data_IF_371053881381
#
_entry.id   IF_371053881381
#
_cell.length_a   1.000
_cell.length_b   1.000
_cell.length_c   1.000
_cell.angle_alpha   90.00
_cell.angle_beta   90.00
_cell.angle_gamma   90.00
#
_symmetry.space_group_name_H-M   'P 1'
#
loop_
_entity.id
_entity.type
_entity.pdbx_description
1 polymer ?
#
# COMPACT_ATOMS: atom_id res chain seq x y z
N UNK A 1 -7.52 -7.10 21.52
CA UNK A 1 -7.28 -5.27 21.38
C UNK A 1 -5.93 -4.90 20.62
N UNK A 2 -5.84 -4.09 19.89
CA UNK A 2 -4.90 -3.67 19.39
C UNK A 2 -4.19 -2.48 20.30
N UNK A 3 -2.83 -2.35 20.68
CA UNK A 3 -2.56 -1.36 21.73
C UNK A 3 -3.19 0.03 21.10
N UNK A 4 -3.63 1.32 22.15
CA UNK A 4 -3.86 2.58 21.56
C UNK A 4 -2.35 3.42 21.39
N UNK A 5 -2.23 3.58 20.64
CA UNK A 5 -1.13 4.61 19.61
C UNK A 5 -1.75 6.28 19.48
N UNK A 6 -1.04 6.73 20.41
CA UNK A 6 -0.93 8.58 20.24
C UNK A 6 -0.37 8.80 19.30
N UNK A 7 0.32 8.24 19.11
CA UNK A 7 1.71 9.21 18.23
C UNK A 7 2.54 8.04 17.32
N UNK A 8 2.88 8.62 16.16
CA UNK A 8 4.04 7.63 15.23
C UNK A 8 5.15 8.44 14.69
N UNK A 9 5.79 7.86 14.82
CA UNK A 9 7.47 8.27 13.84
C UNK A 9 7.05 7.96 12.20
N UNK A 10 7.21 9.19 11.90
CA UNK A 10 6.98 9.23 9.96
C UNK A 10 8.30 8.86 10.15
N UNK A 11 8.70 8.30 9.08
CA UNK A 11 10.58 7.44 8.13
C UNK A 11 10.57 7.34 7.03
N UNK A 12 11.35 8.51 6.13
CA UNK A 12 11.55 8.14 4.82
C UNK A 12 13.26 7.49 4.84
N UNK A 13 13.14 5.78 4.94
CA UNK A 13 14.11 5.28 4.98
C UNK A 13 14.52 4.94 6.13
N UNK A 14 15.79 5.10 6.63
CA UNK A 14 15.96 5.22 8.33
C UNK A 14 15.95 6.55 8.92
N UNK A 15 15.64 7.45 8.04
CA UNK A 15 15.47 9.39 8.48
C UNK A 15 14.03 9.54 8.96
N UNK A 16 13.90 10.18 10.52
CA UNK A 16 13.15 10.58 10.97
C UNK A 16 12.48 11.62 10.16
N UNK A 17 11.51 11.74 9.64
CA UNK A 17 10.72 13.00 8.51
C UNK A 17 10.31 13.77 9.82
N UNK A 18 9.16 13.18 10.68
CA UNK A 18 8.55 13.89 12.07
C UNK A 18 7.42 12.98 12.34
N UNK A 19 6.76 13.34 12.86
CA UNK A 19 5.91 13.06 14.57
C UNK A 19 4.71 13.17 13.80
N UNK A 20 3.57 12.12 13.79
CA UNK A 20 1.99 12.32 13.69
C UNK A 20 1.26 11.88 14.90
N UNK A 21 0.58 12.68 15.26
CA UNK A 21 -0.46 12.14 16.17
C UNK A 21 -2.17 12.48 15.83
N UNK A 22 -2.96 12.38 17.13
CA UNK A 22 -4.23 12.54 16.65
C UNK A 22 -4.49 14.02 17.54
N UNK A 23 -5.29 14.83 17.19
CA UNK A 23 -5.61 16.06 17.63
C UNK A 23 -6.46 15.16 19.33
N UNK A 24 -6.17 16.25 20.54
CA UNK A 24 -6.92 15.65 21.92
C UNK A 24 -8.58 14.84 21.75
N UNK A 25 -9.54 15.41 20.93
CA UNK A 25 -10.86 15.11 20.44
C UNK A 25 -10.64 13.48 19.75
N UNK A 26 -9.41 13.63 19.03
CA UNK A 26 -8.90 11.85 18.41
C UNK A 26 -9.63 11.97 17.13
N UNK A 27 -10.22 13.62 16.51
CA UNK A 27 -11.13 13.49 15.19
C UNK A 27 -9.91 13.53 14.16
N UNK A 28 -8.81 14.37 14.33
CA UNK A 28 -8.23 14.32 13.11
C UNK A 28 -6.12 14.49 13.68
N UNK A 29 -5.72 14.12 12.07
CA UNK A 29 -4.14 13.96 12.24
C UNK A 29 -3.70 15.41 12.53
N UNK A 30 -2.16 15.36 13.32
CA UNK A 30 -1.54 16.67 13.43
C UNK A 30 0.18 16.31 13.27
N UNK A 31 0.27 16.72 12.49
CA UNK A 31 2.08 15.96 12.12
C UNK A 31 2.62 17.48 12.39
N UNK A 32 4.35 17.52 12.83
CA UNK A 32 5.21 18.34 13.09
C UNK A 32 6.19 17.35 12.22
N UNK A 33 7.24 18.32 11.31
CA UNK A 33 8.52 17.85 10.74
C UNK A 33 9.79 17.83 11.83
N UNK A 34 10.20 17.15 11.78
CA UNK A 34 11.93 16.72 12.79
C UNK A 34 12.79 18.00 12.18
N UNK A 35 13.28 18.25 13.36
CA UNK A 35 14.02 19.70 13.19
C UNK A 35 15.41 19.02 12.23
N UNK A 36 16.02 18.23 12.35
CA UNK A 36 16.94 17.64 11.50
C UNK A 36 16.19 17.53 9.92
N UNK A 37 15.11 16.62 9.69
CA UNK A 37 14.49 16.76 8.21
C UNK A 37 14.34 17.91 7.68
N UNK A 38 13.76 19.13 8.61
CA UNK A 38 13.63 20.83 8.38
C UNK A 38 14.90 20.90 7.53
N UNK A 39 16.17 20.87 7.77
CA UNK A 39 17.60 21.41 7.48
C UNK A 39 18.15 20.72 6.47
N UNK A 40 17.71 19.46 5.99
CA UNK A 40 18.10 18.25 5.37
C UNK A 40 17.52 17.49 3.94
N UNK A 41 15.80 17.40 4.44
CA UNK A 41 15.32 16.92 4.01
C UNK A 41 14.74 17.56 2.46
N UNK A 42 13.25 17.18 2.42
CA UNK A 42 12.06 18.09 1.44
C UNK A 42 10.69 17.57 1.99
N UNK A 43 9.43 18.41 1.55
CA UNK A 43 8.43 18.52 1.45
C UNK A 43 7.85 17.06 0.83
N UNK A 44 7.46 16.48 2.04
CA UNK A 44 6.52 14.89 1.85
C UNK A 44 5.27 14.98 1.18
N UNK A 45 4.85 16.67 1.16
CA UNK A 45 3.63 16.99 0.73
C UNK A 45 3.76 18.22 0.20
N UNK A 46 3.83 18.80 -0.54
CA UNK A 46 4.06 20.27 -1.28
C UNK A 46 2.94 21.17 -0.89
N UNK A 47 1.93 20.75 -1.32
CA UNK A 47 0.37 21.14 -0.88
C UNK A 47 0.31 21.27 0.13
N UNK A 48 0.20 20.13 1.36
CA UNK A 48 -0.67 19.92 2.75
C UNK A 48 0.52 19.86 3.40
N UNK A 49 1.55 19.36 3.42
CA UNK A 49 2.79 19.50 4.56
C UNK A 49 4.30 20.22 3.85
N UNK A 50 3.98 21.67 3.47
CA UNK A 50 5.05 22.73 3.37
C UNK A 50 5.89 22.26 3.81
N UNK A 51 7.54 22.24 3.80
CA UNK A 51 8.50 22.53 4.90
C UNK A 51 8.25 23.34 5.61
N UNK A 52 8.08 23.55 6.97
CA UNK A 52 7.71 24.66 8.04
C UNK A 52 7.79 23.59 9.36
N UNK A 53 8.60 24.79 10.20
CA UNK A 53 8.56 24.63 11.61
C UNK A 53 7.07 24.36 12.34
N UNK A 54 6.23 24.65 11.53
CA UNK A 54 4.91 24.72 12.18
C UNK A 54 4.19 23.77 12.30
N UNK A 55 3.16 23.36 13.23
CA UNK A 55 2.06 21.86 13.53
C UNK A 55 1.01 21.59 12.45
N UNK A 56 1.15 21.41 11.53
CA UNK A 56 0.02 21.16 10.61
C UNK A 56 -1.52 20.54 11.20
N UNK A 57 -2.70 20.85 11.19
CA UNK A 57 -3.83 20.16 11.68
C UNK A 57 -4.32 19.40 10.18
N UNK A 58 -4.74 18.06 9.80
CA UNK A 58 -5.50 17.82 8.94
C UNK A 58 -6.85 18.10 9.03
N UNK A 59 -7.46 17.78 7.07
CA UNK A 59 -8.68 18.90 7.12
C UNK A 59 -9.39 17.79 7.16
N UNK A 60 -10.95 17.79 8.00
CA UNK A 60 -12.04 16.50 7.62
C UNK A 60 -11.63 15.90 6.10
N UNK A 61 -12.51 16.32 5.44
CA UNK A 61 -12.62 16.06 3.92
C UNK A 61 -11.43 16.72 2.89
N UNK A 62 -10.65 15.62 2.32
CA UNK A 62 -11.53 14.61 1.62
C UNK A 62 -11.17 13.04 2.18
N UNK A 63 -10.15 13.07 3.31
CA UNK A 63 -9.56 12.10 3.82
C UNK A 63 -9.77 11.61 5.34
N UNK A 64 -10.78 12.07 5.75
CA UNK A 64 -11.82 11.69 7.42
C UNK A 64 -10.61 12.40 8.10
N UNK A 65 -9.91 13.19 8.60
CA UNK A 65 -8.93 13.82 9.26
C UNK A 65 -7.54 13.36 8.88
N UNK A 66 -7.20 12.48 8.24
CA UNK A 66 -5.83 12.26 7.30
C UNK A 66 -5.54 13.41 6.99
N UNK A 67 -3.96 13.31 6.45
CA UNK A 67 -3.05 13.71 5.21
C UNK A 67 -3.05 13.05 4.30
N UNK A 68 -3.28 13.81 2.69
CA UNK A 68 -3.31 12.40 1.41
C UNK A 68 -2.14 11.85 1.02
N UNK A 69 -1.10 12.25 1.41
CA UNK A 69 0.26 11.62 1.86
C UNK A 69 0.08 10.12 2.63
N UNK A 70 -0.27 10.01 3.69
CA UNK A 70 -0.33 9.08 4.49
C UNK A 70 -1.71 8.16 3.91
N UNK A 71 -2.50 8.99 4.23
CA UNK A 71 -3.90 7.98 3.08
C UNK A 71 -3.03 7.13 2.35
N UNK A 72 -2.00 7.48 0.93
CA UNK A 72 -1.47 6.79 0.11
C UNK A 72 -0.76 5.95 0.63
N UNK A 73 -0.33 5.45 1.57
CA UNK A 73 0.41 4.66 2.29
C UNK A 73 -0.67 4.00 2.66
N UNK A 74 -2.00 3.99 2.61
CA UNK A 74 -2.82 2.86 3.16
C UNK A 74 -3.15 1.97 1.97
N UNK A 75 -3.88 0.47 2.34
CA UNK A 75 -4.48 -0.16 1.29
C UNK A 75 -5.05 0.65 0.94
N UNK A 76 -5.84 0.86 -0.31
CA UNK A 76 -7.27 0.26 -0.75
C UNK A 76 -7.96 -1.02 -1.55
N UNK A 77 -9.10 -0.57 -2.14
CA UNK A 77 -9.86 -1.68 -3.03
C UNK A 77 -9.41 -3.62 -2.88
N UNK A 78 -8.54 -3.90 -2.93
CA UNK A 78 -7.91 -5.26 -2.57
C UNK A 78 -7.34 -5.29 -1.72
N UNK A 79 -6.37 -4.84 -1.47
CA UNK A 79 -5.33 -4.99 0.30
C UNK A 79 -6.45 -4.54 0.78
N UNK A 80 -7.10 -3.56 1.15
CA UNK A 80 -8.00 -3.06 2.12
C UNK A 80 -8.82 -4.20 2.30
N UNK A 81 -9.46 -4.96 1.56
CA UNK A 81 -10.29 -6.17 1.37
C UNK A 81 -9.71 -7.35 2.33
N UNK A 82 -8.50 -7.51 1.95
CA UNK A 82 -7.30 -8.50 2.73
C UNK A 82 -7.32 -8.38 4.10
N UNK A 83 -6.58 -7.07 4.47
CA UNK A 83 -6.87 -6.41 5.81
C UNK A 83 -7.82 -6.74 6.45
N UNK A 84 -8.96 -6.24 6.66
CA UNK A 84 -10.17 -6.18 7.10
C UNK A 84 -10.74 -7.56 7.34
N UNK A 85 -10.35 -8.61 6.03
CA UNK A 85 -10.80 -9.88 6.90
C UNK A 85 -9.83 -10.76 7.56
N UNK A 86 -8.42 -9.87 7.45
CA UNK A 86 -7.17 -10.84 8.44
C UNK A 86 -7.33 -10.26 9.48
N UNK A 87 -7.73 -9.05 9.99
CA UNK A 87 -8.14 -8.17 11.35
C UNK A 87 -9.69 -8.91 12.32
N UNK A 88 -10.79 -9.24 11.14
CA UNK A 88 -11.70 -9.83 11.40
C UNK A 88 -11.89 -10.91 12.27
N UNK A 89 -10.79 -11.85 11.53
CA UNK A 89 -10.35 -13.09 12.08
C UNK A 89 -9.20 -12.85 13.44
N UNK A 90 -8.71 -12.11 13.54
CA UNK A 90 -7.98 -11.84 14.33
C UNK A 90 -9.07 -10.89 15.74
N UNK A 91 -10.23 -10.78 15.54
CA UNK A 91 -11.31 -10.11 16.43
C UNK A 91 -11.07 -8.63 16.51
N UNK A 92 -10.22 -8.13 15.85
CA UNK A 92 -10.59 -6.58 15.62
C UNK A 92 -11.33 -6.37 14.26
N UNK A 93 -11.83 -5.34 14.90
CA UNK A 93 -12.81 -4.78 14.34
C UNK A 93 -11.79 -3.19 13.05
N UNK A 94 -12.37 -2.64 12.03
CA UNK A 94 -11.47 -2.16 11.37
C UNK A 94 -12.37 -0.99 11.37
N UNK A 95 -13.30 -0.66 11.66
CA UNK A 95 -14.03 0.64 11.68
C UNK A 95 -13.68 1.23 13.18
N UNK A 96 -13.07 0.36 13.86
CA UNK A 96 -13.01 1.30 14.93
C UNK A 96 -11.46 1.87 15.08
N UNK A 97 -10.52 1.57 14.15
CA UNK A 97 -8.99 1.86 14.03
C UNK A 97 -9.14 3.39 13.26
N UNK A 98 -8.39 3.93 14.56
CA UNK A 98 -8.15 5.58 14.17
C UNK A 98 -7.06 5.35 13.15
N UNK A 99 -6.22 6.74 12.34
CA UNK A 99 -5.43 6.61 11.30
C UNK A 99 -4.24 6.30 11.43
N UNK A 100 -3.62 6.58 12.65
CA UNK A 100 -2.66 6.25 13.41
C UNK A 100 -2.22 4.72 13.38
N UNK A 101 -3.50 3.84 14.01
CA UNK A 101 -3.74 2.31 14.22
C UNK A 101 -3.37 1.52 12.86
N UNK A 102 -4.18 2.33 11.35
CA UNK A 102 -4.04 1.94 10.07
C UNK A 102 -2.33 1.98 9.77
N UNK A 103 -1.67 3.33 9.90
CA UNK A 103 -0.61 3.57 9.44
C UNK A 103 0.35 2.32 10.10
N UNK A 104 0.31 2.17 11.31
CA UNK A 104 0.91 1.55 12.41
C UNK A 104 0.93 -0.06 12.22
N UNK A 105 -0.56 -0.66 11.62
CA UNK A 105 -0.26 -1.82 11.00
C UNK A 105 0.12 -2.07 9.49
N UNK A 106 0.13 -1.08 8.51
CA UNK A 106 1.75 -1.31 7.81
C UNK A 106 2.78 -0.95 7.95
N UNK A 107 3.57 0.21 9.25
CA UNK A 107 4.64 0.11 9.38
C UNK A 107 5.33 0.31 8.20
N UNK A 108 6.32 -1.04 7.42
CA UNK A 108 7.14 -0.71 6.49
C UNK A 108 6.43 -1.57 5.13
N UNK A 109 5.41 -1.97 5.26
CA UNK A 109 5.11 -2.74 4.10
C UNK A 109 4.52 -2.35 2.75
N UNK A 110 4.11 -0.56 3.26
CA UNK A 110 3.71 0.29 2.29
C UNK A 110 3.99 0.40 1.09
N UNK A 111 3.61 0.94 -0.13
CA UNK A 111 4.36 1.49 -1.14
C UNK A 111 4.54 2.70 -0.83
N UNK A 112 5.58 3.00 -1.68
CA UNK A 112 6.69 4.27 -1.80
C UNK A 112 7.59 4.26 -0.29
N UNK A 113 7.91 5.47 -0.25
CA UNK A 113 9.35 5.23 0.96
C UNK A 113 9.14 5.51 2.52
N UNK A 114 7.76 6.15 2.60
CA UNK A 114 7.38 6.05 4.27
C UNK A 114 7.08 5.02 4.76
N UNK A 115 7.73 4.85 6.69
CA UNK A 115 7.33 3.56 7.15
C UNK A 115 6.93 4.46 8.58
N UNK A 116 6.32 3.44 9.13
CA UNK A 116 5.31 3.89 10.17
C UNK A 116 6.02 3.57 11.85
N UNK A 117 6.57 4.10 12.53
CA UNK A 117 6.58 3.27 14.13
C UNK A 117 5.92 3.62 14.98
N UNK A 118 5.50 2.67 15.79
CA UNK A 118 5.83 1.59 16.39
C UNK A 118 4.83 0.72 14.99
N UNK A 119 5.50 -0.05 14.55
CA UNK A 119 4.52 -0.93 13.87
C UNK A 119 4.15 -2.52 14.61
N UNK A 120 2.61 -2.60 14.53
CA UNK A 120 2.00 -3.65 15.36
C UNK A 120 1.36 -5.00 14.66
N UNK A 121 1.82 -5.17 13.78
CA UNK A 121 1.42 -6.08 12.75
C UNK A 121 3.08 -6.72 12.03
N UNK A 122 3.71 -7.60 12.50
CA UNK A 122 4.72 -7.83 11.97
C UNK A 122 4.59 -9.34 11.29
N UNK A 123 4.38 -9.59 10.01
CA UNK A 123 4.00 -10.56 9.45
C UNK A 123 5.53 -11.06 8.61
N UNK A 124 5.42 -12.17 9.03
CA UNK A 124 6.48 -13.13 8.10
C UNK A 124 6.16 -13.56 6.80
N UNK A 125 6.89 -12.78 5.62
CA UNK A 125 6.81 -13.32 4.33
C UNK A 125 7.15 -14.54 4.08
N UNK A 126 6.25 -15.24 4.45
CA UNK A 126 6.29 -16.78 3.44
C UNK A 126 6.87 -17.10 2.20
N UNK A 127 7.08 -17.84 1.91
CA UNK A 127 7.48 -18.75 0.73
C UNK A 127 6.65 -18.18 -0.16
N UNK A 128 6.96 -17.79 -1.16
CA UNK A 128 5.52 -17.16 -2.17
C UNK A 128 5.02 -18.39 -2.94
N UNK A 129 3.85 -18.99 -3.22
CA UNK A 129 3.27 -19.97 -3.50
C UNK A 129 3.40 -19.43 -5.27
N UNK A 130 3.54 -20.52 -6.33
CA UNK A 130 3.43 -19.89 -7.93
C UNK A 130 2.80 -19.53 -8.48
N UNK A 131 2.15 -18.42 -9.19
CA UNK A 131 1.38 -17.60 -9.60
C UNK A 131 -0.03 -18.33 -9.73
N UNK A 132 -0.43 -19.07 -10.14
CA UNK A 132 -1.24 -20.54 -10.63
C UNK A 132 -1.91 -20.33 -9.10
N UNK A 133 -1.27 -20.72 -7.94
CA UNK A 133 -1.81 -20.91 -7.05
C UNK A 133 -2.35 -19.96 -6.01
N UNK A 134 -1.27 -18.71 -6.40
CA UNK A 134 -2.08 -17.60 -5.52
C UNK A 134 -3.59 -17.18 -6.46
N UNK A 135 -3.46 -17.13 -7.95
CA UNK A 135 -4.84 -16.96 -8.32
C UNK A 135 -6.27 -17.76 -7.94
N UNK A 136 -5.83 -19.44 -7.38
CA UNK A 136 -6.66 -19.80 -7.55
C UNK A 136 -7.36 -19.28 -5.66
N UNK A 137 -6.32 -19.02 -5.09
CA UNK A 137 -6.76 -18.43 -3.95
C UNK A 137 -7.40 -17.62 -3.41
N UNK A 138 -6.89 -16.26 -4.84
CA UNK A 138 -7.91 -15.49 -4.94
C UNK A 138 -9.05 -15.43 -5.30
N UNK A 139 -9.52 -16.50 -6.57
CA UNK A 139 -10.83 -16.71 -6.43
C UNK A 139 -11.62 -17.34 -5.79
N UNK A 140 -10.95 -18.49 -4.97
CA UNK A 140 -11.57 -18.67 -3.69
C UNK A 140 -11.99 -18.26 -2.62
N UNK A 141 -11.20 -17.11 -2.50
CA UNK A 141 -11.55 -15.70 -0.94
C UNK A 141 -12.54 -15.00 -1.70
N UNK A 142 -12.75 -14.93 -3.37
CA UNK A 142 -14.17 -14.44 -3.33
C UNK A 142 -15.55 -15.07 -3.85
N UNK A 143 -15.02 -16.31 -3.90
CA UNK A 143 -16.10 -17.37 -3.52
C UNK A 143 -16.44 -17.81 -2.61
N UNK A 144 -16.42 -16.96 -1.75
CA UNK A 144 -16.20 -17.12 -0.04
C UNK A 144 -16.43 -18.11 0.81
N UNK A 145 -15.37 -19.20 -0.05
CA UNK A 145 -14.38 -20.37 0.83
C UNK A 145 -13.39 -20.12 2.02
N UNK A 146 -13.82 -20.94 2.92
CA UNK A 146 -13.75 -21.04 4.39
C UNK A 146 -11.95 -20.84 4.59
N UNK A 147 -11.25 -21.74 3.93
CA UNK A 147 -9.99 -22.00 4.42
C UNK A 147 -8.71 -21.26 3.52
N UNK A 148 -9.47 -20.04 2.98
CA UNK A 148 -7.99 -19.48 2.60
C UNK A 148 -7.00 -18.46 3.71
N UNK A 149 -5.50 -18.94 3.20
CA UNK A 149 -4.86 -18.19 3.69
C UNK A 149 -5.05 -16.56 3.76
N UNK A 150 -6.02 -15.44 4.22
CA UNK A 150 -5.40 -14.56 3.89
C UNK A 150 -4.12 -13.43 4.30
N UNK A 151 -3.65 -13.92 5.40
CA UNK A 151 -2.30 -13.18 5.73
C UNK A 151 -1.34 -13.65 4.42
N UNK A 152 -1.34 -14.79 3.85
CA UNK A 152 -0.39 -14.93 2.65
C UNK A 152 -0.55 -13.66 1.63
N UNK A 153 -2.26 -14.01 1.45
CA UNK A 153 -2.60 -12.99 0.32
C UNK A 153 -2.06 -11.58 0.87
N UNK A 154 -2.61 -10.97 1.94
CA UNK A 154 -2.17 -10.04 2.07
C UNK A 154 -0.82 -9.23 2.24
N UNK A 155 0.41 -10.23 2.62
CA UNK A 155 1.22 -10.02 2.72
C UNK A 155 2.33 -10.09 1.75
N UNK A 156 1.58 -10.60 0.58
CA UNK A 156 2.32 -10.58 -0.60
C UNK A 156 1.45 -9.73 -1.87
N UNK A 157 -0.03 -9.25 -1.69
CA UNK A 157 -0.30 -8.52 -2.33
C UNK A 157 0.28 -7.00 -2.35
N UNK A 158 0.87 -6.60 -1.31
CA UNK A 158 1.19 -5.39 -1.24
C UNK A 158 0.63 -3.83 -0.64
N UNK A 159 0.44 -2.69 -1.00
CA UNK A 159 0.14 -1.82 -0.63
C UNK A 159 -0.19 -1.38 -1.99
N UNK A 160 -0.25 -1.72 -3.17
CA UNK A 160 -0.30 -1.19 -4.63
C UNK A 160 -2.16 -1.03 -4.72
N UNK A 161 -1.90 0.08 -4.86
CA UNK A 161 -3.61 0.82 -5.40
C UNK A 161 -4.37 0.10 -6.22
N UNK A 162 -5.88 -0.06 -6.05
CA UNK A 162 -6.43 -0.61 -6.90
C UNK A 162 -7.65 -2.05 -6.35
N UNK A 163 -8.82 -2.24 -6.94
CA UNK A 163 -9.32 -3.26 -6.83
C UNK A 163 -9.23 -4.44 -7.06
N UNK A 164 -8.39 -4.79 -8.32
CA UNK A 164 -7.89 -6.14 -8.93
C UNK A 164 -7.14 -6.34 -8.11
N UNK A 165 -7.10 -7.98 -7.71
CA UNK A 165 -6.55 -9.06 -7.47
C UNK A 165 -5.44 -9.28 -7.76
N UNK A 166 -3.93 -8.85 -6.83
CA UNK A 166 -2.50 -8.70 -7.64
C UNK A 166 -1.36 -9.23 -6.33
N UNK A 167 -0.56 -9.46 -6.84
CA UNK A 167 0.38 -9.55 -5.50
C UNK A 167 2.05 -8.81 -6.30
N UNK A 168 2.75 -9.11 -5.62
CA UNK A 168 4.11 -8.58 -5.38
C UNK A 168 4.70 -9.77 -5.99
N UNK A 169 5.63 -9.71 -7.23
CA UNK A 169 6.78 -10.84 -7.82
C UNK A 169 8.21 -10.27 -7.95
N UNK A 170 9.22 -10.82 -7.47
CA UNK A 170 10.84 -10.79 -7.69
C UNK A 170 11.21 -11.73 -8.61
N UNK A 171 11.52 -11.23 -9.76
CA UNK A 171 12.47 -12.18 -10.88
C UNK A 171 13.89 -11.44 -11.25
N UNK A 172 14.23 -12.24 -12.04
CA UNK A 172 15.96 -11.87 -12.53
C UNK A 172 15.34 -10.46 -13.34
N UNK A 173 14.86 -9.82 -13.64
CA UNK A 173 14.65 -8.74 -14.42
C UNK A 173 14.18 -7.34 -13.24
N UNK A 174 13.72 -8.21 -11.88
CA UNK A 174 13.41 -6.83 -11.32
C UNK A 174 12.18 -7.20 -10.24
N UNK A 175 11.52 -5.95 -9.72
CA UNK A 175 10.21 -5.89 -9.15
C UNK A 175 8.88 -5.98 -9.40
N UNK A 176 8.23 -6.76 -9.97
CA UNK A 176 6.61 -6.49 -10.39
C UNK A 176 5.69 -6.61 -9.51
N UNK A 177 4.40 -6.34 -9.81
CA UNK A 177 3.15 -6.06 -9.67
C UNK A 177 2.32 -7.23 -10.57
N UNK A 178 1.64 -8.34 -10.26
CA UNK A 178 1.40 -9.21 -11.17
C UNK A 178 -0.09 -9.04 -10.97
N UNK A 179 -0.87 -8.99 -11.68
CA UNK A 179 -2.34 -9.03 -11.63
C UNK A 179 -3.26 -9.93 -12.02
N UNK A 180 -4.03 -10.37 -11.31
CA UNK A 180 -5.01 -11.79 -11.53
C UNK A 180 -6.60 -11.56 -11.69
N UNK A 181 -7.17 -12.06 -12.18
CA UNK A 181 -8.58 -12.02 -13.01
C UNK A 181 -9.40 -12.35 -11.25
N UNK A 182 -10.85 -11.24 -11.62
CA UNK A 182 -11.82 -11.72 -10.72
C UNK A 182 -12.74 -12.97 -11.25
N UNK A 183 -13.34 -13.39 -10.22
CA UNK A 183 -14.33 -14.35 -10.89
C UNK A 183 -15.24 -14.12 -11.84
N UNK A 184 -15.73 -12.93 -12.04
CA UNK A 184 -16.11 -12.48 -13.11
C UNK A 184 -15.52 -11.79 -14.52
N UNK A 185 -14.14 -11.93 -14.22
CA UNK A 185 -13.30 -11.54 -15.37
C UNK A 185 -13.30 -12.77 -16.50
N UNK A 186 -12.89 -12.07 -17.62
CA UNK A 186 -12.44 -13.49 -18.46
C UNK A 186 -11.66 -14.04 -18.24
N UNK A 187 -11.50 -15.21 -18.75
CA UNK A 187 -9.75 -15.92 -18.43
C UNK A 187 -8.46 -15.43 -19.15
N UNK A 188 -8.84 -14.75 -20.11
CA UNK A 188 -7.92 -13.79 -20.97
C UNK A 188 -7.41 -12.50 -20.64
N UNK A 189 -7.83 -12.31 -19.04
CA UNK A 189 -7.86 -10.84 -18.45
C UNK A 189 -6.37 -10.16 -18.81
N UNK A 190 -5.50 -11.12 -18.27
CA UNK A 190 -4.31 -10.56 -18.18
C UNK A 190 -3.70 -10.24 -19.53
N UNK A 191 -3.99 -11.02 -20.40
CA UNK A 191 -3.70 -10.73 -21.68
C UNK A 191 -4.19 -9.49 -22.64
N UNK A 192 -5.81 -9.72 -22.44
CA UNK A 192 -6.58 -7.82 -22.67
C UNK A 192 -5.54 -6.74 -22.05
N UNK A 193 -4.96 -6.82 -20.78
CA UNK A 193 -4.31 -5.50 -20.19
C UNK A 193 -3.18 -4.86 -20.54
N UNK A 194 -2.16 -6.72 -20.94
CA UNK A 194 -1.45 -6.59 -22.04
C UNK A 194 -1.40 -5.86 -23.04
N UNK A 195 -2.12 -5.96 -23.84
CA UNK A 195 -2.60 -5.25 -25.13
C UNK A 195 -2.77 -3.68 -25.16
N UNK A 196 -3.82 -3.45 -24.39
CA UNK A 196 -4.08 -2.12 -23.73
C UNK A 196 -2.85 -1.46 -23.24
N UNK A 197 -2.22 -1.80 -23.02
CA UNK A 197 -0.54 -1.41 -22.23
C UNK A 197 0.19 -1.37 -23.71
N UNK A 198 -0.06 -1.66 -24.57
CA UNK A 198 0.80 -1.81 -25.97
C UNK A 198 0.53 -0.77 -26.72
N UNK A 199 -1.02 -0.16 -26.91
CA UNK A 199 -1.58 0.26 -27.48
C UNK A 199 -1.83 1.78 -26.81
N UNK A 200 -1.42 1.62 -25.24
CA UNK A 200 -0.92 2.57 -24.86
C UNK A 200 0.15 3.24 -25.14
N UNK A 201 0.84 2.40 -25.08
CA UNK A 201 2.79 2.85 -25.48
C UNK A 201 2.68 3.46 -27.25
N UNK A 202 2.45 2.27 -27.46
CA UNK A 202 2.10 3.13 -29.38
C UNK A 202 1.12 4.36 -29.76
N UNK A 203 0.35 4.76 -28.91
CA UNK A 203 0.01 6.20 -28.48
C UNK A 203 0.80 7.24 -28.21
N UNK A 204 2.05 6.39 -27.53
CA UNK A 204 3.14 7.61 -26.85
C UNK A 204 2.80 7.82 -25.67
N UNK A 205 1.75 7.19 -24.96
CA UNK A 205 1.42 7.37 -23.90
C UNK A 205 2.70 6.75 -22.99
N UNK A 206 3.12 7.03 -22.51
CA UNK A 206 4.21 7.06 -20.89
C UNK A 206 3.87 5.68 -20.27
N UNK A 207 4.34 4.41 -20.09
CA UNK A 207 3.26 3.15 -19.18
C UNK A 207 4.87 2.77 -18.66
N UNK A 208 4.74 1.97 -17.46
CA UNK A 208 5.67 1.53 -17.02
C UNK A 208 6.30 0.43 -17.57
N UNK A 209 7.42 -0.34 -17.59
CA UNK A 209 7.74 -1.43 -18.16
C UNK A 209 6.61 -2.68 -17.62
N UNK A 210 6.19 -3.60 -18.70
CA UNK A 210 5.28 -4.61 -18.26
C UNK A 210 5.54 -5.77 -19.20
N UNK A 211 5.43 -6.84 -18.90
CA UNK A 211 5.11 -7.86 -19.33
C UNK A 211 4.14 -9.28 -19.56
N UNK A 212 4.32 -10.16 -20.08
CA UNK A 212 3.05 -11.51 -19.84
C UNK A 212 3.75 -12.71 -19.16
N UNK A 213 3.44 -12.84 -18.18
CA UNK A 213 4.13 -14.46 -17.70
C UNK A 213 3.37 -15.42 -17.91
N UNK A 214 3.74 -16.45 -18.40
CA UNK A 214 3.63 -17.81 -18.53
C UNK A 214 2.35 -17.29 -19.59
N UNK A 215 1.91 -16.19 -20.49
CA UNK A 215 1.44 -16.17 -21.61
C UNK A 215 -0.30 -15.80 -20.90
N UNK A 216 0.00 -15.12 -19.60
CA UNK A 216 -1.32 -15.50 -18.74
C UNK A 216 -1.84 -13.98 -17.84
N UNK A 217 -0.55 -13.94 -16.92
CA UNK A 217 -0.58 -12.73 -16.26
C UNK A 217 0.41 -11.62 -16.30
N UNK A 218 -0.25 -10.72 -16.26
CA UNK A 218 -0.19 -9.42 -16.92
C UNK A 218 0.62 -8.69 -15.75
N UNK A 219 2.21 -8.06 -15.49
CA UNK A 219 2.96 -7.93 -14.60
C UNK A 219 3.15 -6.63 -14.96
N UNK A 220 3.34 -5.59 -14.28
CA UNK A 220 3.95 -4.59 -14.86
C UNK A 220 4.90 -3.68 -13.55
N UNK A 221 5.65 -3.37 -14.26
CA UNK A 221 7.17 -2.61 -12.86
C UNK A 221 7.31 -1.92 -11.73
N UNK A 222 7.61 -2.08 -10.54
CA UNK A 222 7.24 -1.22 -9.58
C UNK A 222 8.07 -0.34 -10.18
N UNK A 223 7.22 0.95 -10.21
CA UNK A 223 8.03 2.25 -10.53
C UNK A 223 8.45 2.95 -9.04
N UNK A 224 8.07 2.82 -7.47
CA UNK A 224 8.21 2.82 -6.32
C UNK A 224 9.43 2.28 -6.11
N UNK A 225 10.70 1.46 -6.70
CA UNK A 225 11.45 0.59 -6.62
C UNK A 225 12.47 0.41 -7.34
N UNK A 226 13.26 1.41 -7.23
CA UNK A 226 14.39 1.75 -8.29
C UNK A 226 15.99 0.97 -7.87
N UNK A 227 16.25 0.52 -8.69
CA UNK A 227 17.43 -0.45 -7.96
C UNK A 227 17.86 -0.76 -6.33
N UNK A 228 17.05 -0.93 -5.73
CA UNK A 228 16.47 -1.91 -4.85
C UNK A 228 15.86 -0.60 -3.84
N UNK A 229 15.93 1.03 -3.72
CA UNK A 229 15.80 1.38 -3.30
C UNK A 229 14.27 2.26 -3.53
N UNK A 230 13.34 2.59 -2.00
CA UNK A 230 12.13 2.72 -2.03
C UNK A 230 12.04 4.41 -2.87
N UNK A 231 11.26 4.73 -3.42
CA UNK A 231 10.88 6.48 -3.96
C UNK A 231 9.46 6.79 -3.34
N UNK A 232 9.62 7.92 -2.88
CA UNK A 232 8.49 8.45 -2.29
C UNK A 232 7.43 9.16 -3.87
N UNK A 233 6.53 8.03 -2.92
CA UNK A 233 5.49 8.34 -4.29
C UNK A 233 3.90 9.23 -3.19
N UNK A 234 3.35 10.04 -3.67
CA UNK A 234 2.32 10.91 -3.27
C UNK A 234 1.51 11.16 -4.83
N UNK A 235 0.22 10.90 -3.91
CA UNK A 235 -0.93 11.35 -5.01
C UNK A 235 -0.97 12.57 -5.55
N UNK A 236 -1.30 13.20 -6.97
CA UNK A 236 -1.22 14.45 -6.89
C UNK A 236 -2.72 15.09 -6.76
#
# INVERSE_FOLDING_TARGET
MLSKINKLIVKYHNHKVGELAMTPDGVRCVFEYDKKWLSEGFSISPRELPLSTEMFIAKQEPFYGNFGVFEDSLPDGYGRYLLNRMLRRKGVNDFNLNPLQRLSIIGNAGMGALCYEPEILQGEIKQLPQLEELQQMTLDLFGEQIDVDEELLYYNSGNSGGCRPKCLFQDTEGNWIVKFRHTYDPINMGVMEWKYNNMARECGIEVPDFKLIDNKFFATKRFDLVDGVRKHVVTA
#
